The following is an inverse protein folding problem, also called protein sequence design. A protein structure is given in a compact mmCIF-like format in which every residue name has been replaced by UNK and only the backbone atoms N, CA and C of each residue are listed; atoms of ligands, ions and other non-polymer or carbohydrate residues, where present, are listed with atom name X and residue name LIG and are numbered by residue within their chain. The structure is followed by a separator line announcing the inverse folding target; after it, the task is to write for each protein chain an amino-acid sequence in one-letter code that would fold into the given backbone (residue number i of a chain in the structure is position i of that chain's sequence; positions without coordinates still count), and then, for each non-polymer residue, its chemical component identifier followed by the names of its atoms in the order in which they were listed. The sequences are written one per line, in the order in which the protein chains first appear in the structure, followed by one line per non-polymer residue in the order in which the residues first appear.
data_IF_198447001723
#
_entry.id   IF_198447001723
#
_cell.length_a   1.000
_cell.length_b   1.000
_cell.length_c   1.000
_cell.angle_alpha   90.00
_cell.angle_beta   90.00
_cell.angle_gamma   90.00
#
_symmetry.space_group_name_H-M   'P 1'
#
loop_
_entity.id
_entity.type
_entity.pdbx_description
1 polymer ?
#
# COMPACT_ATOMS: atom_id res chain seq x y z
N UNK A 1 2.40 4.94 33.99
CA UNK A 1 1.51 5.52 32.86
C UNK A 1 1.37 4.80 31.71
N UNK A 2 2.12 5.13 30.90
CA UNK A 2 2.29 4.15 29.66
C UNK A 2 2.02 2.72 29.74
N UNK A 3 2.74 2.21 30.91
CA UNK A 3 1.83 0.44 30.30
C UNK A 3 0.56 0.87 30.50
N UNK A 4 0.05 1.52 31.42
CA UNK A 4 -1.70 1.15 32.05
C UNK A 4 -2.51 1.37 30.57
N UNK A 5 -1.78 2.27 30.07
CA UNK A 5 -2.89 3.03 28.83
C UNK A 5 -2.59 1.65 27.71
N UNK A 6 -1.58 1.17 27.95
CA UNK A 6 -1.35 0.22 26.70
C UNK A 6 -1.94 -1.07 26.84
N UNK A 7 -2.08 -1.42 28.20
CA UNK A 7 -3.00 -2.61 28.76
C UNK A 7 -4.20 -2.48 28.24
N UNK A 8 -4.70 -1.18 28.40
CA UNK A 8 -6.17 -0.93 28.33
C UNK A 8 -6.69 -0.60 26.89
N UNK A 9 -5.81 -0.39 26.20
CA UNK A 9 -6.20 -0.58 24.55
C UNK A 9 -5.76 -1.86 24.22
N UNK A 10 -4.83 -2.17 24.48
CA UNK A 10 -4.42 -3.71 24.20
C UNK A 10 -5.73 -4.45 24.28
N UNK A 11 -6.48 -4.57 25.08
CA UNK A 11 -8.00 -5.11 25.12
C UNK A 11 -8.80 -4.93 24.21
N UNK A 12 -9.01 -3.31 24.18
CA UNK A 12 -10.26 -2.61 23.02
C UNK A 12 -9.40 -2.70 21.67
N UNK A 13 -8.10 -3.05 21.67
CA UNK A 13 -7.69 -2.81 19.98
C UNK A 13 -6.66 -3.87 19.79
N UNK A 14 -7.32 -4.76 20.43
CA UNK A 14 -6.29 -6.00 19.57
C UNK A 14 -6.11 -6.17 18.00
N UNK A 15 -7.66 -6.46 17.53
CA UNK A 15 -8.13 -6.37 16.03
C UNK A 15 -7.48 -4.86 15.41
N UNK A 16 -7.87 -3.83 15.84
CA UNK A 16 -7.68 -3.11 15.17
C UNK A 16 -5.76 -3.20 15.04
N UNK A 17 -5.36 -3.29 15.86
CA UNK A 17 -4.07 -3.20 16.34
C UNK A 17 -3.07 -3.61 15.12
N UNK A 18 -3.81 -5.21 14.67
CA UNK A 18 -2.99 -5.65 13.90
C UNK A 18 -3.04 -5.09 12.52
N UNK A 19 -4.52 -4.93 12.05
CA UNK A 19 -4.62 -4.21 11.15
C UNK A 19 -3.59 -3.00 10.87
N UNK A 20 -3.96 -2.40 11.91
CA UNK A 20 -2.45 -0.71 12.06
C UNK A 20 -1.84 -1.32 11.43
N UNK A 21 -0.68 -2.61 12.35
CA UNK A 21 0.29 -3.17 12.12
C UNK A 21 0.69 -3.16 10.62
N UNK A 22 -0.04 -3.92 9.96
CA UNK A 22 -0.08 -4.37 8.52
C UNK A 22 -0.03 -3.17 7.63
N UNK A 23 -0.83 -2.71 7.95
CA UNK A 23 -0.81 -1.23 6.72
C UNK A 23 -0.15 -0.10 7.41
N UNK A 24 0.77 0.08 8.56
CA UNK A 24 2.40 0.68 8.96
C UNK A 24 3.08 -0.07 8.42
N UNK A 25 3.15 -1.27 8.40
CA UNK A 25 4.65 -1.83 7.48
C UNK A 25 4.47 -1.70 6.61
N UNK A 26 3.59 -1.59 5.39
CA UNK A 26 3.57 -1.70 4.40
C UNK A 26 3.65 -0.61 3.42
N UNK A 27 3.09 1.03 4.32
CA UNK A 27 3.15 1.62 4.09
C UNK A 27 4.54 2.66 4.35
N UNK A 28 5.41 2.10 5.34
CA UNK A 28 6.76 2.48 5.32
C UNK A 28 8.00 2.05 4.91
N UNK A 29 7.23 0.23 4.38
CA UNK A 29 8.44 0.05 3.54
C UNK A 29 7.86 -0.13 2.00
N UNK A 30 7.06 1.04 1.63
CA UNK A 30 6.65 1.14 0.37
C UNK A 30 7.76 0.89 -0.83
N UNK A 31 8.82 1.60 -0.21
CA UNK A 31 10.30 1.72 -1.46
C UNK A 31 10.51 0.27 -1.44
N UNK A 32 10.73 -0.45 -0.53
CA UNK A 32 11.49 -1.72 -0.78
C UNK A 32 10.47 -2.80 -1.29
N UNK A 33 9.02 -2.31 -1.06
CA UNK A 33 8.01 -3.70 -1.55
C UNK A 33 7.97 -3.36 -2.96
N UNK A 34 7.58 -2.03 -3.19
CA UNK A 34 7.31 -1.91 -4.51
C UNK A 34 8.59 -1.65 -5.57
N UNK A 35 9.65 -1.61 -5.28
CA UNK A 35 10.46 -1.90 -5.92
C UNK A 35 10.72 -0.52 -6.92
N UNK A 36 11.19 -0.95 -8.27
CA UNK A 36 11.57 0.01 -9.05
C UNK A 36 9.70 0.60 -9.18
N UNK A 37 8.50 0.06 -9.10
CA UNK A 37 7.76 1.00 -9.12
C UNK A 37 6.89 1.88 -8.07
N UNK A 38 7.82 1.71 -7.20
CA UNK A 38 7.67 2.79 -5.84
C UNK A 38 7.32 4.13 -6.35
N UNK A 39 7.94 4.81 -7.49
CA UNK A 39 8.08 5.92 -8.00
C UNK A 39 6.48 6.35 -8.37
N UNK A 40 6.20 5.14 -8.69
CA UNK A 40 4.81 5.50 -9.49
C UNK A 40 3.65 5.04 -8.67
N UNK A 41 3.53 4.64 -7.60
CA UNK A 41 2.64 4.34 -6.96
C UNK A 41 2.44 4.42 -5.64
N UNK A 42 1.54 4.64 -4.80
CA UNK A 42 1.53 5.01 -3.67
C UNK A 42 0.51 4.04 -2.93
N UNK A 43 0.48 3.49 -1.60
CA UNK A 43 -0.50 3.28 -0.92
C UNK A 43 -1.51 3.96 -0.31
N UNK A 44 -2.96 4.09 -0.65
CA UNK A 44 -3.49 5.00 -0.15
C UNK A 44 -4.44 3.83 1.07
N UNK A 45 -4.63 3.17 1.43
CA UNK A 45 -5.64 1.91 2.36
C UNK A 45 -5.65 0.83 1.97
N UNK A 46 -5.97 0.31 3.01
CA UNK A 46 -6.23 -1.50 2.77
C UNK A 46 -7.25 -1.54 3.45
N UNK A 47 -8.45 -2.26 2.95
CA UNK A 47 -9.77 -2.67 3.27
C UNK A 47 -9.59 -4.35 3.65
N UNK A 48 -9.87 -4.87 4.87
CA UNK A 48 -10.42 -5.55 5.30
C UNK A 48 -11.50 -6.40 5.60
N UNK A 49 -12.45 -7.58 5.58
CA UNK A 49 -13.60 -7.87 5.11
C UNK A 49 -13.83 -7.96 6.73
N UNK A 50 -15.00 -7.51 6.94
CA UNK A 50 -15.31 -7.43 8.66
C UNK A 50 -15.11 -8.54 9.42
N UNK A 51 -15.05 -9.66 8.96
CA UNK A 51 -14.54 -10.65 9.97
C UNK A 51 -13.38 -11.53 9.15
N UNK A 52 -12.75 -10.73 8.45
CA UNK A 52 -11.26 -11.22 8.53
C UNK A 52 -10.37 -10.20 8.16
N UNK A 53 -9.30 -10.59 8.52
CA UNK A 53 -7.89 -9.91 9.03
C UNK A 53 -6.73 -10.10 8.20
N UNK A 54 -7.26 -10.76 7.17
CA UNK A 54 -6.28 -11.06 6.03
C UNK A 54 -7.09 -11.16 4.67
N UNK A 55 -6.39 -11.44 3.79
CA UNK A 55 -6.87 -11.29 2.44
C UNK A 55 -7.43 -9.99 2.56
N UNK A 56 -6.96 -8.96 2.79
CA UNK A 56 -7.41 -7.73 2.40
C UNK A 56 -7.44 -7.30 1.15
N UNK A 57 -7.71 -6.38 0.66
CA UNK A 57 -7.73 -5.21 -0.38
C UNK A 57 -6.55 -3.79 -0.51
N UNK A 58 -5.80 -3.89 -1.10
CA UNK A 58 -5.14 -2.87 -0.94
C UNK A 58 -5.55 -1.63 -2.17
N UNK A 59 -5.80 -0.20 -1.74
CA UNK A 59 -6.02 0.72 -2.75
C UNK A 59 -4.74 1.52 -3.04
N UNK A 60 -4.53 1.30 -4.18
CA UNK A 60 -3.16 1.15 -4.69
C UNK A 60 -3.39 2.78 -5.71
N UNK A 61 -2.84 4.31 -5.27
CA UNK A 61 -2.59 4.97 -6.31
C UNK A 61 -1.89 5.25 -7.51
N UNK A 62 -2.20 5.23 -9.01
CA UNK A 62 -0.70 5.20 -9.50
C UNK A 62 -0.71 6.69 -10.79
N UNK A 63 0.67 6.74 -10.73
CA UNK A 63 0.74 7.64 -12.12
C UNK A 63 -0.10 7.88 -12.80
N UNK A 64 -0.66 8.59 -13.57
CA UNK A 64 -1.93 8.70 -14.54
C UNK A 64 -0.55 8.23 -16.15
N UNK A 65 -1.29 7.15 -16.70
CA UNK A 65 -0.46 6.67 -17.43
C UNK A 65 -0.18 5.12 -17.07
N UNK A 66 0.44 4.84 -16.06
CA UNK A 66 1.06 4.00 -15.61
C UNK A 66 -0.15 3.04 -14.94
N UNK A 67 -0.83 2.86 -15.13
CA UNK A 67 -2.22 2.15 -14.74
C UNK A 67 -1.86 0.51 -15.36
N UNK A 68 -2.00 0.40 -16.86
CA UNK A 68 -1.36 -1.23 -17.17
C UNK A 68 -0.46 -1.28 -16.95
N UNK A 69 0.88 -0.84 -17.14
CA UNK A 69 2.01 -1.01 -16.01
C UNK A 69 1.83 -2.05 -14.66
N UNK A 70 1.39 -1.26 -14.04
CA UNK A 70 0.75 -1.44 -12.31
C UNK A 70 -0.05 -2.78 -12.62
N UNK A 71 -0.86 -2.96 -13.66
CA UNK A 71 -2.06 -3.90 -14.07
C UNK A 71 -1.06 -5.15 -13.82
N UNK A 72 -0.21 -5.11 -15.31
CA UNK A 72 0.93 -6.50 -15.18
C UNK A 72 1.63 -6.69 -14.21
N UNK A 73 1.31 -5.97 -13.01
CA UNK A 73 2.73 -6.37 -11.99
C UNK A 73 1.76 -6.63 -10.60
N UNK A 74 0.65 -6.97 -10.86
CA UNK A 74 -0.19 -6.94 -9.65
C UNK A 74 0.39 -8.17 -9.01
N UNK A 75 0.90 -9.29 -9.71
CA UNK A 75 1.73 -10.66 -9.00
C UNK A 75 2.37 -10.12 -8.58
N UNK A 76 3.32 -9.49 -8.67
CA UNK A 76 4.51 -9.41 -8.43
C UNK A 76 4.59 -8.68 -6.87
N UNK A 77 3.50 -7.81 -7.28
CA UNK A 77 3.03 -6.38 -5.71
C UNK A 77 2.61 -7.53 -4.78
N UNK A 78 1.48 -8.15 -5.31
CA UNK A 78 1.53 -8.83 -3.87
C UNK A 78 2.35 -10.06 -3.30
N UNK A 79 3.25 -10.49 -4.07
CA UNK A 79 3.83 -11.36 -3.57
C UNK A 79 4.93 -11.06 -2.58
N UNK A 80 5.38 -9.56 -3.19
CA UNK A 80 6.09 -8.84 -2.67
C UNK A 80 5.62 -8.06 -1.06
N UNK A 81 4.13 -8.12 -1.21
CA UNK A 81 3.67 -7.51 0.03
C UNK A 81 3.40 -8.77 1.32
N UNK A 82 3.08 -9.85 0.19
CA UNK A 82 2.54 -11.23 1.67
C UNK A 82 3.96 -11.74 1.96
N UNK A 83 5.25 -11.66 1.10
CA UNK A 83 6.41 -11.88 1.69
C UNK A 83 6.89 -11.85 2.95
N UNK A 84 6.24 -10.13 3.12
CA UNK A 84 6.77 -9.89 4.36
C UNK A 84 5.68 -10.44 5.81
N UNK A 85 4.96 -11.21 5.75
CA UNK A 85 4.22 -11.35 6.53
C UNK A 85 3.90 -13.37 6.78
N UNK A 86 4.35 -13.55 6.16
CA UNK A 86 4.52 -15.19 6.19
C UNK A 86 3.06 -15.39 5.84
N UNK A 87 1.58 -14.78 5.60
CA UNK A 87 0.17 -15.31 4.64
C UNK A 87 0.08 -14.06 4.33
N UNK A 88 -1.28 -14.74 3.83
CA UNK A 88 -1.51 -13.58 2.85
C UNK A 88 -2.72 -12.39 3.33
N UNK A 89 -1.59 -11.30 3.79
CA UNK A 89 -2.38 -10.65 3.98
C UNK A 89 -3.49 -9.77 3.26
N UNK A 90 -2.68 -9.85 1.83
CA UNK A 90 -3.51 -9.15 1.13
C UNK A 90 -3.91 -9.79 -0.15
N UNK A 91 -5.21 -9.90 -0.77
CA UNK A 91 -5.33 -10.81 -1.73
C UNK A 91 -5.29 -9.94 -3.30
N UNK A 92 -5.70 -8.66 -3.36
CA UNK A 92 -6.24 -8.13 -4.26
C UNK A 92 -5.50 -6.56 -4.14
N UNK A 93 -5.27 -6.10 -5.59
CA UNK A 93 -4.69 -5.05 -5.34
C UNK A 93 -6.25 -3.35 -6.35
N UNK A 94 -6.68 -2.83 -6.16
CA UNK A 94 -7.18 -1.88 -6.79
C UNK A 94 -6.82 -0.71 -7.46
N UNK A 95 -6.40 -0.18 -8.07
CA UNK A 95 -5.49 0.75 -9.17
C UNK A 95 -6.49 2.13 -8.90
N UNK A 96 -6.31 3.40 -8.61
CA UNK A 96 -6.79 4.19 -8.94
C UNK A 96 -5.86 5.37 -9.41
N UNK A 97 -5.75 5.68 -10.63
CA UNK A 97 -4.99 6.29 -11.77
C UNK A 97 -4.86 8.01 -10.78
N UNK A 98 -3.97 8.30 -10.74
CA UNK A 98 -4.11 9.94 -10.33
C UNK A 98 -2.57 10.80 -10.68
N UNK A 99 -2.83 12.25 -10.46
CA UNK A 99 -1.52 12.65 -10.06
C UNK A 99 -0.52 12.49 -9.12
N UNK A 100 -0.11 12.12 -9.23
CA UNK A 100 0.96 11.87 -7.86
C UNK A 100 2.57 12.51 -7.64
N UNK A 101 2.76 13.33 -8.61
CA UNK A 101 3.65 14.28 -8.13
C UNK A 101 4.90 14.29 -8.77
N UNK A 102 4.54 13.39 -9.51
CA UNK A 102 6.03 12.02 -10.15
C UNK A 102 6.42 13.11 -11.04
N UNK A 103 8.20 13.47 -11.20
CA UNK A 103 8.06 13.94 -12.01
C UNK A 103 9.42 13.31 -13.09
N UNK A 104 8.74 13.44 -14.34
CA UNK A 104 9.99 12.64 -15.47
C UNK A 104 10.38 13.46 -15.92
N UNK A 105 12.37 13.12 -15.75
CA UNK A 105 12.76 14.90 -16.17
C UNK A 105 12.65 14.98 -17.35
N UNK A 106 11.93 13.91 -18.30
CA UNK A 106 11.86 14.05 -19.86
C UNK A 106 10.59 15.01 -19.96
N UNK A 107 9.70 14.43 -19.33
CA UNK A 107 8.00 14.93 -19.19
C UNK A 107 8.00 16.49 -18.84
N UNK A 108 8.94 16.54 -17.68
CA UNK A 108 9.23 17.94 -17.28
C UNK A 108 8.94 19.04 -17.99
N UNK A 109 9.95 19.13 -19.13
CA UNK A 109 10.35 19.56 -19.89
C UNK A 109 8.75 19.73 -21.32
N UNK A 110 8.38 18.74 -21.56
CA UNK A 110 7.23 19.09 -22.36
C UNK A 110 6.12 19.64 -21.57
N UNK A 111 6.02 19.67 -20.15
CA UNK A 111 4.95 20.12 -19.57
C UNK A 111 4.87 21.15 -19.07
N UNK A 112 6.59 21.94 -19.20
CA UNK A 112 6.60 23.16 -19.05
C UNK A 112 6.37 23.80 -20.46
N UNK A 113 6.35 23.48 -21.47
CA UNK A 113 6.07 23.91 -23.11
C UNK A 113 4.77 24.65 -23.06
N UNK A 114 4.16 23.43 -22.33
CA UNK A 114 2.17 23.08 -22.48
C UNK A 114 1.39 24.04 -21.58
#
# INVERSE_FOLDING_TARGET
MKPLVKITENIVEKSLSRIGAIQTHIFFNWNNIASKYSDITEPEKIKFNKNKRTEGEIILKVQNGFGPEIQHATSFLLNQINARFGFKAINKIKIIQTELGYINPVQKDSTKDS
#
